data_IF_197146512929
#
_entry.id   IF_197146512929
#
_cell.length_a   1.000
_cell.length_b   1.000
_cell.length_c   1.000
_cell.angle_alpha   90.00
_cell.angle_beta   90.00
_cell.angle_gamma   90.00
#
_symmetry.space_group_name_H-M   'P 1'
#
loop_
_entity.id
_entity.type
_entity.pdbx_description
1 polymer ?
#
# COMPACT_ATOMS: atom_id res chain seq x y z
N UNK A 1 -11.67 6.33 16.53
CA UNK A 1 -10.74 6.74 15.61
C UNK A 1 -10.31 6.22 14.30
N UNK A 2 -10.35 7.17 13.15
CA UNK A 2 -9.64 5.79 11.90
C UNK A 2 -8.57 6.44 11.47
N UNK A 3 -7.69 5.72 10.68
CA UNK A 3 -6.16 5.79 10.49
C UNK A 3 -6.56 7.32 9.80
N UNK A 4 -7.00 7.62 8.97
CA UNK A 4 -6.97 9.12 8.10
C UNK A 4 -6.93 10.19 9.22
N UNK A 5 -7.50 10.12 9.98
CA UNK A 5 -7.68 11.28 11.06
C UNK A 5 -6.59 11.14 12.19
N UNK A 6 -6.10 9.64 12.58
CA UNK A 6 -4.91 10.00 12.90
C UNK A 6 -3.77 10.56 12.34
N UNK A 7 -3.77 10.20 11.06
CA UNK A 7 -2.48 10.85 9.76
C UNK A 7 -2.36 12.21 9.91
N UNK A 8 -4.09 12.82 9.91
CA UNK A 8 -4.12 13.99 9.97
C UNK A 8 -3.47 14.98 11.36
N UNK A 9 -3.72 13.93 12.41
CA UNK A 9 -3.24 14.49 13.59
C UNK A 9 -1.59 14.62 13.88
N UNK A 10 -1.05 13.66 13.41
CA UNK A 10 -0.16 13.58 13.64
C UNK A 10 1.08 14.34 12.62
N UNK A 11 0.34 13.87 10.88
CA UNK A 11 1.07 15.18 9.95
C UNK A 11 1.19 16.83 10.59
N UNK A 12 0.44 17.05 11.38
CA UNK A 12 0.06 18.43 11.79
C UNK A 12 0.75 18.60 13.32
N UNK A 13 1.22 17.57 14.06
CA UNK A 13 2.05 17.57 14.87
C UNK A 13 3.57 17.74 14.60
N UNK A 14 3.93 16.73 13.29
CA UNK A 14 5.23 16.60 12.91
C UNK A 14 5.40 17.98 11.83
N UNK A 15 4.71 18.65 11.39
CA UNK A 15 5.11 19.88 10.86
C UNK A 15 5.10 21.35 11.98
N UNK A 16 5.23 20.89 13.09
CA UNK A 16 4.80 21.70 14.12
C UNK A 16 6.22 21.44 14.66
N UNK A 17 6.75 20.49 14.88
CA UNK A 17 7.46 20.29 15.79
C UNK A 17 8.92 20.46 14.67
N UNK A 18 8.76 20.13 13.41
CA UNK A 18 9.75 20.10 12.27
C UNK A 18 10.38 18.51 12.26
N UNK A 19 9.74 17.65 12.19
CA UNK A 19 9.98 16.04 12.66
C UNK A 19 9.26 15.53 11.12
N UNK A 20 9.86 14.62 10.90
CA UNK A 20 9.54 13.84 9.49
C UNK A 20 8.06 13.30 9.21
N UNK A 21 7.41 13.87 8.50
CA UNK A 21 5.96 13.53 8.70
C UNK A 21 6.06 11.90 8.10
N UNK A 22 4.76 11.46 8.93
CA UNK A 22 3.99 10.24 9.10
C UNK A 22 3.82 9.70 7.98
N UNK A 23 4.58 8.24 7.58
CA UNK A 23 4.56 7.62 6.04
C UNK A 23 2.55 7.79 6.01
N UNK A 24 2.22 7.52 4.21
CA UNK A 24 1.39 7.48 3.93
C UNK A 24 0.46 6.68 4.26
N UNK A 25 -1.03 7.08 4.99
CA UNK A 25 -2.19 5.55 5.10
C UNK A 25 -1.84 4.79 3.50
N UNK A 26 -2.68 3.40 3.91
CA UNK A 26 -3.12 2.71 2.84
C UNK A 26 -1.14 2.36 2.05
N UNK A 27 -0.10 2.73 2.65
CA UNK A 27 1.02 2.37 1.29
C UNK A 27 1.36 1.10 1.79
N UNK A 28 1.05 0.62 2.53
CA UNK A 28 1.41 -0.67 2.79
C UNK A 28 0.21 -1.59 2.31
N UNK A 29 -1.20 -1.23 1.97
CA UNK A 29 -2.20 -2.29 1.65
C UNK A 29 -1.60 -2.01 0.16
N UNK A 30 -1.72 -1.09 -0.38
CA UNK A 30 -0.92 -1.05 -2.10
C UNK A 30 0.16 -2.06 -2.28
N UNK A 31 1.47 -2.32 -1.42
CA UNK A 31 2.21 -2.85 -1.86
C UNK A 31 1.79 -4.56 -1.62
N UNK A 32 0.78 -4.94 -0.60
CA UNK A 32 0.17 -5.84 -0.49
C UNK A 32 -0.42 -6.18 -2.03
N UNK A 33 -1.17 -5.45 -2.55
CA UNK A 33 -2.20 -5.48 -3.83
C UNK A 33 -1.23 -6.07 -4.93
N UNK A 34 -0.06 -5.21 -4.99
CA UNK A 34 1.13 -5.42 -6.22
C UNK A 34 1.59 -7.04 -5.79
N UNK A 35 1.75 -7.22 -4.95
CA UNK A 35 2.39 -8.49 -4.56
C UNK A 35 1.74 -9.63 -5.08
N UNK A 36 -0.10 -9.58 -4.62
CA UNK A 36 -1.38 -10.38 -4.66
C UNK A 36 -0.99 -10.66 -6.32
N UNK A 37 -1.27 -9.43 -6.67
CA UNK A 37 -1.54 -9.02 -8.28
C UNK A 37 -0.06 -9.71 -9.36
N UNK A 38 0.85 -9.84 -8.68
CA UNK A 38 2.26 -10.20 -9.04
C UNK A 38 2.11 -11.68 -9.23
N UNK A 39 1.74 -12.54 -8.07
CA UNK A 39 1.26 -13.58 -7.60
C UNK A 39 0.21 -13.91 -8.60
N UNK A 40 -0.65 -13.55 -8.66
CA UNK A 40 -1.84 -14.37 -9.52
C UNK A 40 -1.45 -13.56 -11.27
N UNK A 41 -0.79 -12.87 -11.64
CA UNK A 41 0.23 -13.25 -13.29
C UNK A 41 0.88 -14.00 -13.30
N UNK A 42 1.57 -14.63 -12.73
CA UNK A 42 2.57 -15.80 -12.53
C UNK A 42 1.55 -17.02 -12.62
N UNK A 43 1.00 -17.16 -12.02
CA UNK A 43 0.52 -18.21 -12.02
C UNK A 43 -1.00 -18.31 -13.32
N UNK A 44 -1.48 -17.22 -13.33
CA UNK A 44 -1.95 -17.69 -15.21
C UNK A 44 -1.42 -17.54 -16.16
N UNK A 45 0.09 -17.13 -16.04
CA UNK A 45 1.10 -17.43 -17.09
C UNK A 45 1.52 -18.58 -17.22
N UNK A 46 1.78 -20.20 -15.66
CA UNK A 46 1.93 -20.89 -15.51
C UNK A 46 0.73 -22.24 -15.78
N UNK A 47 -0.26 -21.44 -15.93
CA UNK A 47 -1.45 -22.26 -16.19
C UNK A 47 -2.61 -21.94 -17.29
N UNK A 48 -1.40 -20.92 -18.16
CA UNK A 48 -2.19 -20.99 -19.63
C UNK A 48 -2.34 -21.85 -20.59
N UNK A 49 -3.46 -22.77 -20.62
CA UNK A 49 -3.36 -23.46 -21.74
C UNK A 49 -3.20 -22.68 -23.29
N UNK A 50 -1.98 -24.02 -23.47
CA UNK A 50 -1.39 -23.93 -24.95
C UNK A 50 -2.15 -23.45 -26.35
N UNK A 51 -1.88 -22.60 -26.79
CA UNK A 51 -3.01 -21.61 -28.05
C UNK A 51 -2.87 -22.95 -28.93
N UNK A 52 -4.21 -23.83 -29.26
CA UNK A 52 -4.13 -24.77 -30.05
C UNK A 52 -4.39 -24.38 -31.54
#
# INVERSE_FOLDING_TARGET
MDTVQQHMLDSYRAARTGEVPPPLPGTHDREVLRGIRRRVRAWTAAHRPPLA
#
